data_IF_303867325150
#
_entry.id   IF_303867325150
#
_cell.length_a   1.000
_cell.length_b   1.000
_cell.length_c   1.000
_cell.angle_alpha   90.00
_cell.angle_beta   90.00
_cell.angle_gamma   90.00
#
_symmetry.space_group_name_H-M   'P 1'
#
loop_
_entity.id
_entity.type
_entity.pdbx_description
1 polymer ?
#
# COMPACT_ATOMS: atom_id res chain seq x y z
N UNK A 1 32.88 -13.69 -10.94
CA UNK A 1 32.55 -13.08 -9.39
C UNK A 1 30.64 -14.22 -9.33
N UNK A 2 30.82 -14.51 -8.96
CA UNK A 2 29.16 -15.03 -8.75
C UNK A 2 28.46 -13.98 -7.61
N UNK A 3 28.23 -13.63 -7.98
CA UNK A 3 27.29 -12.30 -7.45
C UNK A 3 26.11 -13.14 -6.49
N UNK A 4 26.46 -13.82 -5.48
CA UNK A 4 25.34 -14.39 -4.68
C UNK A 4 24.12 -13.66 -4.40
N UNK A 5 23.15 -13.84 -5.20
CA UNK A 5 21.91 -12.99 -4.97
C UNK A 5 20.67 -13.81 -4.11
N UNK A 6 21.19 -13.87 -2.82
CA UNK A 6 20.16 -14.33 -1.99
C UNK A 6 19.23 -13.51 -2.04
N UNK A 7 17.66 -14.02 -2.22
CA UNK A 7 16.66 -13.41 -2.47
C UNK A 7 16.35 -11.87 -1.76
N UNK A 8 16.16 -10.73 -1.92
CA UNK A 8 16.44 -9.70 -1.14
C UNK A 8 14.70 -9.85 -0.35
N UNK A 9 14.57 -10.86 0.53
CA UNK A 9 13.00 -10.32 0.75
C UNK A 9 12.24 -9.14 1.43
N UNK A 10 11.16 -8.73 0.84
CA UNK A 10 10.52 -7.15 0.89
C UNK A 10 10.95 -6.13 -0.55
N UNK A 11 11.49 -7.03 -1.03
CA UNK A 11 11.87 -5.75 -2.58
C UNK A 11 10.28 -5.98 -3.26
N UNK A 12 9.66 -5.26 -3.06
CA UNK A 12 8.48 -4.00 -3.88
C UNK A 12 9.61 -3.37 -5.24
N UNK A 13 8.43 -3.81 -6.68
CA UNK A 13 9.21 -4.13 -7.69
C UNK A 13 9.18 -2.36 -7.36
N UNK A 14 9.94 -1.15 -8.09
CA UNK A 14 9.85 0.29 -8.37
C UNK A 14 8.76 0.63 -9.00
N UNK A 15 8.37 0.17 -10.25
CA UNK A 15 7.33 0.43 -11.26
C UNK A 15 5.67 0.63 -10.07
N UNK A 16 5.75 -1.08 -9.79
CA UNK A 16 4.65 -0.96 -9.12
C UNK A 16 4.68 0.15 -7.54
N UNK A 17 5.89 0.21 -7.23
CA UNK A 17 5.78 1.24 -6.43
C UNK A 17 5.69 2.88 -6.71
N UNK A 18 5.76 3.52 -7.74
CA UNK A 18 5.92 4.29 -8.44
C UNK A 18 4.13 4.51 -8.71
N UNK A 19 3.42 3.74 -9.18
CA UNK A 19 1.97 3.15 -9.61
C UNK A 19 1.32 3.70 -8.14
N UNK A 20 2.12 2.88 -6.76
CA UNK A 20 1.13 3.55 -5.31
C UNK A 20 0.95 4.84 -5.47
N UNK A 21 2.34 5.21 -5.83
CA UNK A 21 2.77 6.87 -5.07
C UNK A 21 2.02 7.18 -5.71
N UNK A 22 1.74 7.33 -7.24
CA UNK A 22 0.71 8.46 -8.29
C UNK A 22 -1.18 7.54 -7.93
N UNK A 23 -0.93 7.05 -7.75
CA UNK A 23 -2.47 6.63 -7.15
C UNK A 23 -2.67 7.07 -5.41
N UNK A 24 -1.99 7.26 -4.85
CA UNK A 24 -2.69 8.07 -3.42
C UNK A 24 -2.33 9.30 -3.30
N UNK A 25 -1.41 10.24 -4.42
CA UNK A 25 -1.25 11.31 -4.89
C UNK A 25 -2.67 11.66 -5.31
N UNK A 26 -2.86 11.08 -6.66
CA UNK A 26 -4.52 11.77 -7.07
C UNK A 26 -5.49 11.37 -6.10
N UNK A 27 -5.75 10.46 -5.28
CA UNK A 27 -6.58 10.88 -4.48
C UNK A 27 -6.30 11.21 -3.53
N UNK A 28 -5.62 12.01 -2.81
CA UNK A 28 -5.24 13.07 -1.98
C UNK A 28 -5.62 14.12 -2.62
N UNK A 29 -5.01 14.47 -3.92
CA UNK A 29 -5.39 15.71 -4.52
C UNK A 29 -7.23 15.70 -5.10
N UNK A 30 -7.88 14.83 -5.55
CA UNK A 30 -9.43 14.56 -5.82
C UNK A 30 -9.76 14.68 -4.33
N UNK A 31 -9.80 14.16 -2.77
CA UNK A 31 -10.29 14.52 -1.74
C UNK A 31 -10.02 16.30 -1.39
N UNK A 32 -8.76 16.76 -1.81
CA UNK A 32 -8.86 18.33 -1.74
C UNK A 32 -9.91 18.96 -2.83
N UNK A 33 -10.39 18.80 -3.78
CA UNK A 33 -11.15 19.21 -4.71
C UNK A 33 -12.51 19.02 -4.37
N UNK A 34 -12.65 18.11 -3.07
CA UNK A 34 -14.01 17.70 -2.71
C UNK A 34 -14.81 16.23 -3.27
N UNK A 35 -13.76 15.91 -4.17
CA UNK A 35 -14.25 14.34 -4.52
C UNK A 35 -14.07 13.22 -3.62
N UNK A 36 -15.11 12.60 -3.48
CA UNK A 36 -15.30 11.32 -2.62
C UNK A 36 -14.28 9.84 -3.20
N UNK A 37 -13.25 9.57 -2.61
CA UNK A 37 -13.17 8.35 -2.82
C UNK A 37 -14.19 7.26 -2.71
N UNK A 38 -14.23 6.69 -4.02
CA UNK A 38 -15.53 5.52 -3.63
C UNK A 38 -15.05 4.15 -3.36
N UNK A 39 -15.88 2.93 -2.82
CA UNK A 39 -15.32 2.18 -2.69
C UNK A 39 -15.09 1.09 -3.37
N UNK A 40 -15.32 1.38 -4.86
CA UNK A 40 -15.09 0.47 -6.11
C UNK A 40 -13.17 0.72 -6.07
N UNK A 41 -13.24 2.05 -5.51
CA UNK A 41 -11.30 2.33 -6.03
C UNK A 41 -10.70 1.74 -4.71
N UNK A 42 -11.21 1.79 -3.93
CA UNK A 42 -10.54 1.44 -2.75
C UNK A 42 -10.22 -0.47 -3.27
N UNK A 43 -11.52 -1.11 -3.41
CA UNK A 43 -11.88 -2.80 -3.83
C UNK A 43 -10.52 -2.83 -4.78
N UNK A 44 -10.78 -1.92 -5.93
CA UNK A 44 -9.89 -2.37 -7.30
C UNK A 44 -8.50 -2.03 -6.72
N UNK A 45 -7.91 -1.23 -6.00
CA UNK A 45 -6.63 -1.12 -5.12
C UNK A 45 -6.16 -2.36 -4.87
N UNK A 46 -7.09 -2.96 -3.40
CA UNK A 46 -6.73 -3.76 -2.48
C UNK A 46 -6.80 -5.02 -3.85
N UNK A 47 -7.56 -5.30 -4.49
CA UNK A 47 -7.20 -6.25 -5.99
C UNK A 47 -6.20 -6.42 -6.36
N UNK A 48 -5.67 -5.26 -6.68
CA UNK A 48 -3.87 -5.33 -7.84
C UNK A 48 -2.93 -5.61 -6.71
N UNK A 49 -3.56 -5.01 -5.11
CA UNK A 49 -2.09 -5.16 -4.06
C UNK A 49 -1.83 -6.79 -4.14
N UNK A 50 -3.26 -7.22 -3.71
CA UNK A 50 -2.78 -8.92 -3.31
C UNK A 50 -2.18 -9.84 -4.56
N UNK A 51 -2.91 -9.50 -5.85
CA UNK A 51 -2.11 -9.87 -7.19
C UNK A 51 -0.49 -9.29 -7.03
N UNK A 52 -0.34 -8.69 -7.26
CA UNK A 52 1.58 -7.77 -7.08
C UNK A 52 1.72 -8.86 -5.79
N UNK A 53 1.27 -8.96 -4.67
CA UNK A 53 1.89 -9.77 -3.39
C UNK A 53 2.04 -11.13 -4.17
N UNK A 54 0.80 -12.48 -4.71
CA UNK A 54 1.11 -13.43 -5.19
C UNK A 54 2.32 -13.54 -6.37
N UNK A 55 2.45 -12.33 -6.80
CA UNK A 55 3.38 -12.62 -8.06
C UNK A 55 5.03 -11.86 -7.64
N UNK A 56 5.03 -11.45 -6.27
CA UNK A 56 5.99 -10.63 -6.16
C UNK A 56 7.10 -12.23 -5.89
N UNK A 57 8.37 -11.96 -6.64
CA UNK A 57 9.67 -12.95 -6.73
C UNK A 57 10.19 -12.77 -5.11
N UNK A 58 10.36 -11.34 -4.88
CA UNK A 58 11.37 -11.37 -3.82
C UNK A 58 10.01 -11.53 -1.90
N UNK A 59 9.20 -11.60 -2.51
CA UNK A 59 7.92 -11.78 -1.61
C UNK A 59 7.66 -10.41 -0.33
N UNK A 60 6.42 -9.74 -0.59
CA UNK A 60 6.28 -9.02 0.73
C UNK A 60 4.95 -9.35 1.23
N UNK A 61 4.68 -8.43 2.46
CA UNK A 61 3.18 -8.79 2.96
C UNK A 61 2.76 -7.57 2.72
N UNK A 62 1.42 -7.15 2.69
CA UNK A 62 0.75 -5.88 2.49
C UNK A 62 -0.81 -6.10 3.09
N UNK A 63 -0.90 -4.94 4.24
CA UNK A 63 -2.04 -4.88 4.92
C UNK A 63 -2.75 -3.84 4.27
N UNK A 64 -4.61 -3.49 4.06
CA UNK A 64 -5.10 -2.55 4.60
C UNK A 64 -5.30 -2.59 5.19
N UNK A 65 -5.88 -1.22 5.65
CA UNK A 65 -7.21 -0.88 6.90
C UNK A 65 -7.69 0.13 6.37
N UNK A 66 -9.08 0.01 6.44
CA UNK A 66 -10.00 1.34 6.51
C UNK A 66 -10.31 1.53 8.62
N UNK A 67 -10.58 2.89 8.54
CA UNK A 67 -10.89 3.41 10.14
C UNK A 67 -10.56 5.15 10.11
N UNK A 68 -10.56 5.59 11.50
CA UNK A 68 -10.52 6.59 11.68
C UNK A 68 -9.41 7.13 12.08
N UNK A 69 -8.28 8.65 11.60
CA UNK A 69 -7.78 8.70 11.93
C UNK A 69 -8.44 10.23 13.73
N UNK A 70 -7.11 10.18 14.12
CA UNK A 70 -6.90 10.80 15.45
C UNK A 70 -7.77 12.02 15.75
N UNK A 71 -8.05 12.63 14.29
CA UNK A 71 -9.33 13.85 13.94
C UNK A 71 -10.47 13.32 13.75
N UNK A 72 -10.83 11.88 13.54
CA UNK A 72 -12.12 11.35 13.51
C UNK A 72 -12.10 11.65 12.31
N UNK A 73 -11.28 11.60 11.15
CA UNK A 73 -12.05 11.33 9.69
C UNK A 73 -11.30 9.94 9.26
N UNK A 74 -12.27 9.70 8.37
CA UNK A 74 -12.23 8.01 7.88
C UNK A 74 -11.03 7.70 6.62
N UNK A 75 -10.40 7.14 6.76
CA UNK A 75 -8.96 6.71 6.17
C UNK A 75 -9.01 5.31 5.51
N UNK A 76 -8.42 5.52 4.50
CA UNK A 76 -7.89 4.39 3.98
C UNK A 76 -6.49 4.19 3.93
N UNK A 77 -5.77 3.58 4.12
CA UNK A 77 -4.61 3.08 4.48
C UNK A 77 -3.90 1.93 3.55
N UNK A 78 -2.85 1.49 3.36
CA UNK A 78 -2.28 0.70 2.65
C UNK A 78 -0.44 0.86 3.47
N UNK A 79 -0.44 -0.67 4.06
CA UNK A 79 1.32 -0.80 4.59
C UNK A 79 1.47 -1.69 3.77
N UNK A 80 3.29 -1.71 3.52
CA UNK A 80 4.26 -2.89 2.65
C UNK A 80 4.93 -3.05 3.86
N UNK A 81 5.02 -4.22 4.20
CA UNK A 81 5.92 -4.95 5.16
C UNK A 81 6.70 -5.76 4.26
N UNK A 82 8.02 -6.09 4.59
CA UNK A 82 9.05 -6.68 3.97
C UNK A 82 8.77 -8.57 3.85
N UNK A 83 7.87 -9.22 5.08
CA UNK A 83 7.29 -10.53 5.18
C UNK A 83 6.13 -10.55 6.05
N UNK A 84 6.02 -11.24 6.33
CA UNK A 84 4.41 -11.77 7.44
C UNK A 84 4.91 -11.18 8.61
N UNK A 85 6.47 -11.63 9.13
CA UNK A 85 6.92 -11.74 10.17
C UNK A 85 6.98 -10.06 11.03
N UNK A 86 8.00 -9.14 9.99
CA UNK A 86 7.74 -7.95 10.27
C UNK A 86 6.53 -7.04 10.14
N UNK A 87 5.23 -7.65 10.15
CA UNK A 87 3.85 -7.03 10.19
C UNK A 87 3.33 -7.19 12.04
N UNK A 88 4.15 -8.10 12.49
CA UNK A 88 4.20 -7.74 14.11
C UNK A 88 5.31 -7.34 15.25
N UNK A 89 6.00 -7.07 14.43
CA UNK A 89 7.78 -7.21 14.99
C UNK A 89 8.60 -5.57 14.61
N UNK A 90 7.66 -5.03 13.51
CA UNK A 90 8.89 -3.92 12.45
C UNK A 90 7.49 -2.74 11.99
N UNK A 91 8.28 -1.80 11.60
CA UNK A 91 7.54 -0.63 10.86
C UNK A 91 7.60 -1.37 9.60
N UNK A 92 6.32 -0.52 8.91
CA UNK A 92 6.17 -0.65 7.44
C UNK A 92 6.98 -0.37 6.93
N UNK A 93 7.42 -0.63 5.52
CA UNK A 93 8.95 -0.42 4.37
C UNK A 93 7.60 0.41 3.66
N UNK A 94 6.55 0.74 3.24
CA UNK A 94 5.83 1.55 2.87
C UNK A 94 4.44 1.90 3.18
N UNK A 95 4.35 3.09 3.57
CA UNK A 95 2.97 3.23 3.93
C UNK A 95 2.31 4.49 3.31
N UNK A 96 1.09 4.14 2.96
CA UNK A 96 0.07 5.35 2.22
C UNK A 96 -1.19 5.65 2.55
N UNK A 97 -1.51 6.41 3.05
CA UNK A 97 -2.88 6.86 3.35
C UNK A 97 -3.35 7.73 2.53
N UNK A 98 -5.39 8.16 2.54
CA UNK A 98 -5.52 9.23 1.84
C UNK A 98 -6.82 9.22 2.64
N UNK A 99 -7.48 10.30 2.68
CA UNK A 99 -8.84 10.55 3.14
C UNK A 99 -9.94 9.96 2.53
N UNK A 100 -10.94 9.36 3.15
CA UNK A 100 -12.43 9.35 2.64
C UNK A 100 -13.79 9.82 2.96
N UNK A 101 -14.27 10.75 2.27
CA UNK A 101 -15.43 11.25 2.78
C UNK A 101 -16.51 10.06 2.87
N UNK A 102 -17.31 10.19 3.91
CA UNK A 102 -18.72 9.90 4.23
C UNK A 102 -19.63 9.91 3.37
#
# INVERSE_FOLDING_TARGET
>A
MEKNMTPTNGIVEPDFLEYLKKTFKKWQQLHAEGVTLGGREIAKLTATVQGAKLNARFGFEAITHRGLDDEGQDRFTLMIYKNREAVETEKPLYHFTTPIYR
#
